data_IF_793040120657
#
_entry.id   IF_793040120657
#
_cell.length_a   1.000
_cell.length_b   1.000
_cell.length_c   1.000
_cell.angle_alpha   90.00
_cell.angle_beta   90.00
_cell.angle_gamma   90.00
#
_symmetry.space_group_name_H-M   'P 1'
#
loop_
_entity.id
_entity.type
_entity.pdbx_description
1 polymer ?
#
# COMPACT_ATOMS: atom_id res chain seq x y z
N UNK A 1 1.77 0.03 -11.26
CA UNK A 1 1.53 -1.10 -10.02
C UNK A 1 2.53 -1.65 -9.67
N UNK A 2 2.94 -2.32 -8.15
CA UNK A 2 3.41 -2.86 -7.68
C UNK A 2 4.54 -1.71 -6.50
N UNK A 3 4.17 -0.52 -7.51
CA UNK A 3 5.31 0.54 -6.50
C UNK A 3 4.82 0.80 -5.11
N UNK A 4 4.11 0.76 -4.78
CA UNK A 4 3.90 0.84 -2.81
C UNK A 4 4.20 -0.75 -2.47
N UNK A 5 4.03 -1.55 -2.66
CA UNK A 5 4.03 -2.90 -2.43
C UNK A 5 5.55 -3.08 -2.29
N UNK A 6 7.00 -2.40 -3.33
CA UNK A 6 7.94 -2.62 -3.55
C UNK A 6 8.37 -1.81 -2.18
N UNK A 7 7.84 -0.30 -2.28
CA UNK A 7 8.58 0.62 -1.14
C UNK A 7 7.88 0.11 0.13
N UNK A 8 7.09 -0.83 0.69
CA UNK A 8 7.33 -1.55 1.76
C UNK A 8 7.51 -2.35 2.08
N UNK A 9 7.83 -3.51 1.12
CA UNK A 9 8.47 -4.49 1.32
C UNK A 9 10.47 -4.11 1.50
N UNK A 10 10.89 -2.93 0.97
CA UNK A 10 12.08 -2.59 1.27
C UNK A 10 12.42 -2.21 2.73
N UNK A 11 11.14 -1.14 3.04
CA UNK A 11 11.39 -0.53 4.08
C UNK A 11 11.22 -1.61 5.40
N UNK A 12 10.36 -2.41 5.49
CA UNK A 12 10.52 -3.84 6.16
C UNK A 12 11.70 -4.36 6.45
N UNK A 13 12.22 -4.71 5.01
CA UNK A 13 13.47 -5.63 5.15
C UNK A 13 14.73 -5.02 5.46
N UNK A 14 14.69 -3.53 4.92
CA UNK A 14 15.93 -2.60 5.05
C UNK A 14 15.47 -1.46 6.20
N UNK A 15 14.79 -1.50 6.98
CA UNK A 15 14.21 -0.74 7.94
C UNK A 15 15.31 0.82 7.93
N UNK A 16 16.53 0.63 7.89
CA UNK A 16 17.61 1.36 8.09
C UNK A 16 17.88 2.38 7.14
N UNK A 17 17.42 1.86 5.67
CA UNK A 17 17.84 2.45 4.62
C UNK A 17 16.92 3.78 4.06
N UNK A 18 17.20 4.61 3.47
CA UNK A 18 15.89 5.15 2.71
C UNK A 18 15.93 4.52 1.88
N UNK A 19 14.27 4.65 1.25
CA UNK A 19 14.04 4.30 -0.03
C UNK A 19 14.73 4.42 -1.38
N UNK A 20 14.95 3.64 -2.73
CA UNK A 20 15.58 3.95 -3.60
C UNK A 20 14.71 3.92 -4.78
N UNK A 21 14.30 5.03 -5.52
CA UNK A 21 13.55 4.76 -6.51
C UNK A 21 13.51 3.79 -7.26
N UNK A 22 12.26 3.30 -8.39
CA UNK A 22 12.48 2.58 -9.55
C UNK A 22 12.97 2.90 -10.30
N UNK A 23 14.56 1.86 -11.18
CA UNK A 23 15.52 2.53 -11.76
C UNK A 23 14.33 2.37 -13.15
N UNK A 24 15.31 3.97 -14.49
CA UNK A 24 14.71 3.69 -15.67
C UNK A 24 14.53 2.58 -16.47
N UNK A 25 14.02 2.04 -17.04
CA UNK A 25 13.35 0.89 -17.85
C UNK A 25 13.40 -0.64 -16.88
N UNK A 26 13.28 -0.47 -15.47
CA UNK A 26 13.22 -1.69 -14.57
C UNK A 26 11.60 -1.31 -13.91
N UNK A 27 10.93 -2.95 -13.92
CA UNK A 27 9.57 -2.89 -13.53
C UNK A 27 9.81 -3.08 -11.84
N UNK A 28 9.11 -2.63 -10.91
CA UNK A 28 8.66 -2.73 -9.35
C UNK A 28 8.64 -4.01 -9.07
N UNK A 29 7.86 -4.48 -9.87
CA UNK A 29 6.73 -6.05 -9.92
C UNK A 29 7.99 -7.30 -9.92
N UNK A 30 9.01 -6.65 -10.46
CA UNK A 30 10.21 -7.89 -10.58
C UNK A 30 11.09 -7.86 -9.60
N UNK A 31 11.34 -6.71 -8.40
CA UNK A 31 12.01 -6.54 -7.15
C UNK A 31 12.01 -7.64 -6.47
N UNK A 32 13.01 -8.85 -5.92
CA UNK A 32 12.64 -10.34 -5.58
C UNK A 32 12.56 -9.93 -3.95
N UNK A 33 12.49 -8.72 -3.01
CA UNK A 33 12.32 -8.63 -1.64
C UNK A 33 10.64 -8.36 -1.94
N UNK A 34 9.85 -8.27 -2.71
CA UNK A 34 8.23 -8.52 -2.60
C UNK A 34 7.90 -10.21 -2.80
N UNK A 35 8.90 -10.80 -3.29
CA UNK A 35 8.66 -12.11 -2.86
C UNK A 35 9.09 -12.68 -1.69
N UNK A 36 10.06 -12.41 -0.97
CA UNK A 36 10.33 -12.56 0.51
C UNK A 36 9.36 -11.87 1.52
N UNK A 37 9.17 -10.76 0.88
CA UNK A 37 8.19 -10.66 2.31
C UNK A 37 6.63 -10.83 1.81
N UNK A 38 6.50 -11.44 0.81
CA UNK A 38 4.82 -12.03 0.62
C UNK A 38 4.84 -13.32 0.94
N UNK A 39 5.73 -14.02 1.05
CA UNK A 39 5.68 -15.33 1.41
C UNK A 39 5.76 -15.81 3.02
N UNK A 40 5.39 -14.89 3.67
CA UNK A 40 4.84 -14.67 4.71
C UNK A 40 3.88 -14.56 4.80
N UNK A 41 2.66 -14.60 4.10
CA UNK A 41 1.10 -14.00 4.53
C UNK A 41 0.57 -12.87 5.64
N UNK A 42 1.77 -12.16 5.96
CA UNK A 42 1.16 -11.60 7.24
C UNK A 42 1.13 -9.91 6.67
N UNK A 43 1.90 -9.61 5.75
CA UNK A 43 1.53 -8.39 4.83
C UNK A 43 -0.12 -8.48 3.77
N UNK A 44 -0.64 -7.54 4.05
CA UNK A 44 -1.96 -7.84 3.56
C UNK A 44 -1.90 -6.59 2.17
N UNK A 45 -1.11 -5.71 2.21
CA UNK A 45 -0.63 -4.66 1.28
C UNK A 45 0.21 -5.40 0.43
N UNK A 46 1.12 -6.57 1.08
CA UNK A 46 2.16 -6.97 -0.09
C UNK A 46 1.71 -8.21 -1.22
N UNK A 47 0.66 -8.86 -0.36
CA UNK A 47 0.07 -10.61 -0.73
C UNK A 47 -1.31 -9.46 -1.70
N UNK A 48 -1.66 -8.50 -1.66
CA UNK A 48 -2.73 -7.84 -2.35
C UNK A 48 -1.89 -7.52 -3.39
N UNK A 49 -2.22 -7.26 -4.45
CA UNK A 49 -2.66 -6.47 -5.75
C UNK A 49 -2.58 -4.94 -5.23
N UNK A 50 -2.02 -4.28 -5.80
CA UNK A 50 -2.50 -2.62 -5.50
C UNK A 50 -3.99 -2.22 -6.60
N UNK A 51 -3.89 -3.22 -7.18
CA UNK A 51 -5.37 -3.07 -8.27
C UNK A 51 -5.98 -3.97 -8.16
N UNK A 52 -6.06 -4.86 -7.28
CA UNK A 52 -6.86 -5.90 -7.23
C UNK A 52 -7.26 -6.39 -5.86
N UNK A 53 -8.02 -6.56 -5.29
CA UNK A 53 -8.26 -6.90 -4.31
C UNK A 53 -9.68 -7.26 -3.21
N UNK A 54 -9.68 -7.72 -2.07
CA UNK A 54 -10.54 -7.26 -1.58
C UNK A 54 -10.13 -7.25 -0.03
N UNK A 55 -10.43 -5.84 0.71
CA UNK A 55 -10.56 -5.84 1.73
C UNK A 55 -11.73 -5.71 3.02
N UNK A 56 -11.59 -6.25 4.25
CA UNK A 56 -12.94 -6.36 4.65
C UNK A 56 -12.16 -6.03 6.61
N UNK A 57 -13.03 -4.82 7.24
CA UNK A 57 -12.63 -3.67 8.25
C UNK A 57 -12.97 -5.03 9.65
N UNK A 58 -12.07 -6.06 9.57
CA UNK A 58 -11.93 -7.30 10.37
C UNK A 58 -10.41 -7.38 10.60
N UNK A 59 -9.80 -7.82 12.06
CA UNK A 59 -8.37 -7.72 12.55
C UNK A 59 -8.21 -9.30 12.26
N UNK A 60 -7.01 -9.59 11.18
CA UNK A 60 -6.45 -10.68 11.18
C UNK A 60 -5.12 -10.84 10.79
N UNK A 61 -4.48 -11.39 11.43
CA UNK A 61 -2.68 -11.67 11.19
C UNK A 61 -2.28 -11.70 9.74
N UNK A 62 -2.55 -12.89 8.84
CA UNK A 62 -2.38 -13.02 7.42
C UNK A 62 -3.57 -13.18 7.17
N UNK A 63 -3.33 -13.10 5.60
CA UNK A 63 -4.16 -12.75 4.32
C UNK A 63 -4.99 -14.02 4.51
N UNK A 64 -6.34 -13.99 4.19
CA UNK A 64 -7.50 -15.31 4.00
C UNK A 64 -7.06 -15.44 2.84
N UNK A 65 -7.32 -16.89 2.70
CA UNK A 65 -7.02 -18.03 1.47
C UNK A 65 -8.75 -18.08 1.31
N UNK A 66 -9.13 -18.06 0.00
CA UNK A 66 -10.81 -18.24 -0.06
C UNK A 66 -10.40 -20.16 -0.23
N UNK A 67 -11.32 -20.65 0.00
CA UNK A 67 -11.50 -22.23 -0.25
C UNK A 67 -11.76 -22.31 -1.61
N UNK A 68 -11.86 -23.89 -1.72
CA UNK A 68 -12.48 -23.89 -3.48
C UNK A 68 -13.68 -24.13 -3.62
N UNK A 69 -13.82 -23.30 -5.07
CA UNK A 69 -15.05 -23.16 -5.52
C UNK A 69 -15.57 -21.39 -5.16
N UNK A 70 -14.85 -20.91 -4.51
CA UNK A 70 -14.63 -19.37 -4.71
C UNK A 70 -14.22 -18.59 -5.43
N UNK A 71 -14.45 -17.96 -6.33
CA UNK A 71 -13.91 -17.16 -7.13
C UNK A 71 -13.86 -15.17 -6.56
N UNK A 72 -12.56 -15.30 -6.02
CA UNK A 72 -12.33 -13.56 -5.44
C UNK A 72 -11.48 -12.56 -6.36
N UNK A 73 -11.21 -11.61 -6.42
CA UNK A 73 -10.63 -10.87 -7.53
C UNK A 73 -9.28 -10.51 -6.03
N UNK A 74 -8.26 -11.14 -6.83
CA UNK A 74 -6.80 -11.11 -5.60
C UNK A 74 -6.66 -12.34 -5.55
N UNK A 75 -7.42 -13.15 -5.53
CA UNK A 75 -7.50 -14.70 -4.72
C UNK A 75 -7.40 -15.12 -3.41
N UNK A 76 -6.73 -13.70 -2.40
CA UNK A 76 -6.95 -13.68 -1.49
C UNK A 76 -7.79 -12.68 -0.44
N UNK A 77 -7.91 -12.57 0.56
CA UNK A 77 -8.77 -11.41 1.82
C UNK A 77 -7.71 -10.64 2.55
N UNK A 78 -7.56 -8.93 2.67
CA UNK A 78 -6.94 -8.56 3.52
C UNK A 78 -8.13 -8.28 4.73
N UNK A 79 -6.85 -7.45 4.86
CA UNK A 79 -7.72 -6.96 6.45
C UNK A 79 -7.38 -5.49 6.22
N UNK A 80 -8.53 -4.39 6.43
CA UNK A 80 -8.25 -3.23 6.39
C UNK A 80 -7.67 -2.33 7.39
N UNK A 81 -7.71 -3.19 8.74
CA UNK A 81 -7.18 -2.91 9.79
C UNK A 81 -5.66 -2.91 9.95
N UNK A 82 -5.02 -4.24 8.92
CA UNK A 82 -3.53 -4.49 9.17
C UNK A 82 -2.74 -3.65 8.19
N UNK A 83 -3.88 -3.54 6.94
CA UNK A 83 -3.93 -2.54 5.42
C UNK A 83 -2.89 -1.27 6.17
N UNK A 84 -3.95 -0.45 7.44
CA UNK A 84 -4.08 0.67 7.63
C UNK A 84 -2.73 0.69 7.94
N UNK A 85 -2.20 0.08 9.35
CA UNK A 85 -0.95 0.14 10.05
C UNK A 85 0.42 -0.15 9.02
N UNK A 86 0.40 -1.02 8.33
CA UNK A 86 1.51 -1.23 7.20
C UNK A 86 1.07 0.46 6.41
N UNK A 87 0.14 1.29 5.76
CA UNK A 87 0.58 1.99 5.74
C UNK A 87 0.93 3.36 6.08
N UNK A 88 0.39 3.42 7.45
CA UNK A 88 1.68 4.10 8.70
C UNK A 88 1.98 3.77 9.00
N UNK A 89 3.24 2.50 8.45
CA UNK A 89 4.47 2.08 8.69
C UNK A 89 5.41 2.82 7.50
N UNK A 90 4.74 2.39 6.19
CA UNK A 90 5.53 3.24 5.12
C UNK A 90 5.76 4.56 4.68
N UNK A 91 4.65 5.21 5.46
CA UNK A 91 4.15 6.99 5.21
C UNK A 91 5.96 7.40 5.50
N UNK A 92 6.34 7.30 6.47
CA UNK A 92 7.37 8.28 6.67
C UNK A 92 8.64 8.26 5.87
N UNK A 93 9.14 6.75 5.11
CA UNK A 93 10.00 6.34 4.32
C UNK A 93 9.68 6.92 2.73
N UNK A 94 8.13 7.49 2.53
CA UNK A 94 8.03 7.90 1.50
C UNK A 94 7.42 9.74 1.68
N UNK A 95 8.36 9.97 2.71
CA UNK A 95 8.23 11.17 3.45
C UNK A 95 6.84 11.97 3.58
N UNK A 96 5.44 11.25 4.00
CA UNK A 96 4.74 11.04 4.23
C UNK A 96 4.05 11.72 5.97
N UNK A 97 3.93 12.48 6.49
CA UNK A 97 3.84 13.16 8.02
C UNK A 97 2.34 12.51 8.28
N UNK A 98 2.22 11.75 8.98
CA UNK A 98 1.28 11.56 9.87
C UNK A 98 0.99 11.98 11.48
N UNK A 99 0.08 12.42 12.00
CA UNK A 99 -0.02 13.38 13.36
C UNK A 99 -1.30 12.04 14.20
N UNK A 100 -0.86 11.34 14.82
CA UNK A 100 -1.88 10.57 15.55
C UNK A 100 -2.29 9.62 14.76
N UNK A 101 -2.21 9.16 13.97
CA UNK A 101 -2.29 7.92 12.73
C UNK A 101 -2.90 8.45 11.95
N UNK A 102 -3.41 10.34 11.30
CA UNK A 102 -4.41 10.73 10.32
C UNK A 102 -3.43 11.16 9.70
N UNK A 103 -4.15 11.94 8.67
CA UNK A 103 -3.45 12.48 7.51
C UNK A 103 -4.15 13.70 7.90
N UNK A 104 -3.00 14.85 7.69
CA UNK A 104 -3.38 16.52 8.21
C UNK A 104 -4.07 17.03 6.36
N UNK A 105 -5.03 17.90 6.41
CA UNK A 105 -5.71 18.84 5.66
C UNK A 105 -4.02 19.28 5.22
N UNK A 106 -3.06 20.10 5.25
CA UNK A 106 -1.99 20.46 4.95
C UNK A 106 -1.13 19.28 4.53
N UNK A 107 -0.77 18.22 4.85
CA UNK A 107 -0.39 17.36 4.42
C UNK A 107 -0.91 16.26 3.01
N UNK A 108 -2.36 16.53 3.02
CA UNK A 108 -2.76 16.16 1.89
C UNK A 108 -2.65 17.17 0.98
N UNK A 109 -2.74 18.46 1.11
CA UNK A 109 -2.63 19.28 -0.03
C UNK A 109 -1.04 19.32 -0.34
N UNK A 110 0.02 19.32 0.33
CA UNK A 110 1.72 18.94 -0.12
C UNK A 110 1.36 17.91 -1.40
N UNK A 111 0.99 16.52 -0.80
CA UNK A 111 0.99 15.29 -1.51
C UNK A 111 -0.02 15.37 -2.91
N UNK A 112 -0.85 16.39 -2.92
CA UNK A 112 -1.73 16.31 -4.06
C UNK A 112 -1.35 17.58 -5.32
N UNK A 113 -0.53 18.36 -4.72
CA UNK A 113 0.57 19.24 -5.23
C UNK A 113 1.46 18.39 -6.22
N UNK A 114 2.44 17.58 -5.28
CA UNK A 114 2.97 16.66 -6.05
C UNK A 114 2.04 16.02 -7.54
N UNK A 115 0.76 15.32 -6.80
CA UNK A 115 -0.10 14.49 -7.81
C UNK A 115 -0.06 15.33 -9.05
N UNK A 116 -0.59 16.56 -8.65
CA UNK A 116 -0.99 17.24 -9.63
C UNK A 116 -0.43 18.14 -10.85
N UNK A 117 0.94 17.67 -10.58
CA UNK A 117 2.40 18.09 -11.63
C UNK A 117 2.25 17.10 -12.87
N UNK A 118 2.30 17.71 -13.75
CA UNK A 118 1.54 17.08 -15.17
C UNK A 118 2.93 16.58 -15.59
N UNK A 119 3.69 15.64 -14.88
CA UNK A 119 4.68 14.94 -14.99
C UNK A 119 4.86 14.33 -14.09
N UNK A 120 4.49 12.65 -14.35
CA UNK A 120 5.31 11.95 -13.34
C UNK A 120 6.77 11.76 -13.23
N UNK A 121 7.94 11.95 -13.96
CA UNK A 121 8.76 12.23 -13.57
C UNK A 121 9.45 13.33 -13.04
N UNK A 122 8.51 14.09 -12.20
CA UNK A 122 8.92 15.12 -11.70
C UNK A 122 9.52 14.99 -10.06
N UNK A 123 8.57 13.06 -9.64
CA UNK A 123 8.65 13.14 -8.25
C UNK A 123 9.15 11.80 -8.15
N UNK A 124 10.41 11.55 -8.28
CA UNK A 124 10.40 10.06 -7.51
C UNK A 124 10.19 8.84 -7.23
N UNK A 125 8.62 9.00 -6.45
CA UNK A 125 7.61 8.22 -5.41
C UNK A 125 6.55 8.33 -5.96
N UNK A 126 5.99 8.97 -7.36
CA UNK A 126 4.89 9.73 -7.55
C UNK A 126 3.48 8.50 -7.77
N UNK A 127 4.11 7.44 -8.14
CA UNK A 127 3.51 6.32 -8.12
C UNK A 127 3.10 5.76 -7.17
N UNK A 128 4.01 5.56 -5.85
CA UNK A 128 3.87 4.94 -4.38
C UNK A 128 2.73 5.93 -3.65
N UNK A 129 3.39 7.17 -3.90
CA UNK A 129 2.21 8.49 -3.08
C UNK A 129 0.72 8.12 -3.68
N UNK A 130 0.41 8.42 -4.69
CA UNK A 130 -1.21 8.15 -5.40
C UNK A 130 -1.57 7.13 -4.97
N UNK A 131 -0.71 5.78 -4.87
CA UNK A 131 -1.17 4.33 -4.32
C UNK A 131 -1.44 4.37 -3.01
N UNK A 132 -0.95 4.84 -2.33
CA UNK A 132 -1.07 5.07 -0.82
C UNK A 132 -1.98 6.11 -0.24
N UNK A 133 -1.96 7.25 -1.33
CA UNK A 133 -2.91 8.09 -1.18
C UNK A 133 -4.84 7.38 -1.02
N UNK A 134 -4.76 6.81 -2.33
CA UNK A 134 -5.81 6.04 -2.15
C UNK A 134 -6.04 4.34 -1.30
N UNK A 135 -5.17 4.12 -0.89
CA UNK A 135 -5.31 3.36 -0.27
C UNK A 135 -5.91 3.57 1.18
N UNK A 136 -4.65 4.65 1.89
CA UNK A 136 -5.16 5.26 2.99
C UNK A 136 -6.74 5.72 3.31
N UNK A 137 -6.77 6.55 2.51
CA UNK A 137 -8.55 6.73 2.62
C UNK A 137 -9.33 5.57 2.43
N UNK A 138 -9.31 4.82 1.04
CA UNK A 138 -9.96 3.52 1.59
C UNK A 138 -10.26 2.62 3.02
N UNK A 139 -8.76 2.55 3.20
CA UNK A 139 -8.85 1.78 4.59
C UNK A 139 -9.84 2.82 5.63
N UNK A 140 -9.18 4.30 5.55
CA UNK A 140 -9.93 5.03 6.61
C UNK A 140 -11.50 5.05 6.88
N UNK A 141 -12.13 4.87 5.77
CA UNK A 141 -13.70 5.05 5.13
C UNK A 141 -13.71 3.61 5.40
N UNK A 142 -13.45 2.42 5.28
CA UNK A 142 -13.54 0.95 5.32
C UNK A 142 -13.87 0.52 6.85
N UNK A 143 -12.87 1.51 7.63
CA UNK A 143 -12.70 0.75 9.35
C UNK A 143 -14.03 2.14 9.88
N UNK A 144 -13.95 3.19 9.46
CA UNK A 144 -14.74 4.02 10.03
C UNK A 144 -16.53 3.40 10.19
N UNK A 145 -16.44 3.12 8.71
CA UNK A 145 -17.71 2.80 8.72
C UNK A 145 -18.56 1.03 8.67
N UNK A 146 -17.07 0.22 8.64
CA UNK A 146 -17.44 -0.92 8.98
C UNK A 146 -17.53 -1.47 6.89
N UNK A 147 -17.39 -0.99 5.99
CA UNK A 147 -17.70 -0.97 4.33
C UNK A 147 -16.35 -2.16 4.44
N UNK A 148 -16.90 -3.00 3.20
CA UNK A 148 -15.34 -3.78 2.57
C UNK A 148 -14.63 -3.14 1.37
N UNK A 149 -13.94 -2.79 1.08
CA UNK A 149 -13.08 -2.31 -0.19
C UNK A 149 -13.06 -3.12 -0.96
N UNK A 150 -13.36 -2.90 -2.41
CA UNK A 150 -12.81 -3.55 -3.65
C UNK A 150 -12.29 -3.18 -4.31
N UNK A 151 -10.93 -3.44 -5.14
CA UNK A 151 -10.35 -2.66 -6.31
C UNK A 151 -10.54 -3.97 -7.13
N UNK A 152 -11.01 -3.05 -8.57
CA UNK A 152 -11.92 -4.09 -10.15
C UNK A 152 -11.67 -3.65 -10.98
#
# INVERSE_FOLDING_TARGET
MHSLRRAYALAREYPEQPLTPVAEGERASDDPVINVVGSTFDSHLVCHSDCEGLYVPVEFEEVLFVGDGVDIAGGMVGSSMALMRELAYVAPYLGIRLVEGELSDAELVRIRAVLDSTNDAEHPFYRELNTWLLFFEAARVSIENGTVIEFG
#
